data_IF_451189301179
#
_entry.id   IF_451189301179
#
_cell.length_a   1.000
_cell.length_b   1.000
_cell.length_c   1.000
_cell.angle_alpha   90.00
_cell.angle_beta   90.00
_cell.angle_gamma   90.00
#
_symmetry.space_group_name_H-M   'P 1'
#
loop_
_entity.id
_entity.type
_entity.pdbx_description
1 polymer ?
#
# COMPACT_ATOMS: atom_id res chain seq x y z
N UNK A 1 -8.85 -23.39 -19.59
CA UNK A 1 -8.92 -22.22 -19.09
C UNK A 1 -7.52 -22.91 -17.94
N UNK A 2 -6.37 -22.55 -17.93
CA UNK A 2 -5.42 -22.82 -17.05
C UNK A 2 -5.00 -22.01 -15.95
N UNK A 3 -5.08 -22.72 -15.15
CA UNK A 3 -4.85 -22.33 -13.52
C UNK A 3 -3.53 -21.29 -13.24
N UNK A 4 -3.44 -20.37 -14.02
CA UNK A 4 -2.35 -19.11 -13.76
C UNK A 4 -2.07 -19.03 -12.20
N UNK A 5 -3.45 -18.78 -11.75
CA UNK A 5 -3.16 -17.83 -10.68
C UNK A 5 -2.76 -18.90 -9.25
N UNK A 6 -2.97 -19.94 -9.32
CA UNK A 6 -2.14 -21.32 -8.63
C UNK A 6 -1.12 -21.48 -8.63
N UNK A 7 -0.05 -20.89 -10.10
CA UNK A 7 1.08 -21.25 -10.60
C UNK A 7 2.60 -20.44 -9.42
N UNK A 8 3.52 -20.60 -8.87
CA UNK A 8 4.15 -20.26 -7.99
C UNK A 8 5.50 -19.49 -8.98
N UNK A 9 5.88 -18.30 -8.85
CA UNK A 9 6.43 -16.95 -9.39
C UNK A 9 7.36 -18.15 -10.43
N UNK A 10 8.42 -19.04 -9.64
CA UNK A 10 9.38 -19.60 -10.63
C UNK A 10 8.61 -20.41 -12.04
N UNK A 11 7.53 -21.18 -11.99
CA UNK A 11 6.90 -21.60 -12.77
C UNK A 11 6.70 -20.79 -13.90
N UNK A 12 5.54 -19.69 -13.52
CA UNK A 12 5.15 -18.75 -14.46
C UNK A 12 6.64 -17.77 -15.06
N UNK A 13 7.66 -17.77 -14.43
CA UNK A 13 8.92 -17.79 -15.15
C UNK A 13 9.18 -18.33 -16.37
N UNK A 14 9.78 -19.63 -15.87
CA UNK A 14 10.00 -20.72 -16.81
C UNK A 14 9.03 -20.86 -18.12
N UNK A 15 7.59 -20.83 -17.96
CA UNK A 15 6.93 -21.09 -18.81
C UNK A 15 6.95 -19.68 -19.67
N UNK A 16 7.41 -18.22 -19.16
CA UNK A 16 7.64 -17.06 -20.17
C UNK A 16 8.16 -17.22 -20.82
N UNK A 17 9.72 -17.80 -20.31
CA UNK A 17 11.09 -17.77 -21.05
C UNK A 17 10.68 -18.74 -21.90
N UNK A 18 9.86 -19.84 -21.76
CA UNK A 18 9.23 -20.69 -22.98
C UNK A 18 8.49 -20.03 -24.14
N UNK A 19 8.09 -18.54 -24.21
CA UNK A 19 7.76 -18.61 -25.25
C UNK A 19 5.68 -18.17 -24.87
N UNK A 20 5.29 -18.47 -23.45
CA UNK A 20 3.90 -18.32 -23.00
C UNK A 20 3.51 -17.17 -22.74
N UNK A 21 3.22 -16.66 -23.62
CA UNK A 21 2.27 -14.58 -23.66
C UNK A 21 1.89 -14.58 -21.86
N UNK A 22 0.89 -15.40 -21.61
CA UNK A 22 -0.42 -15.55 -20.82
C UNK A 22 0.57 -15.56 -19.63
N UNK A 23 1.37 -16.40 -19.09
CA UNK A 23 2.04 -16.71 -18.09
C UNK A 23 2.71 -15.18 -17.86
N UNK A 24 3.32 -14.47 -19.09
CA UNK A 24 4.34 -13.01 -19.36
C UNK A 24 3.30 -12.39 -18.73
N UNK A 25 1.91 -12.56 -19.16
CA UNK A 25 0.92 -10.93 -18.19
C UNK A 25 0.86 -11.53 -16.97
N UNK A 26 0.66 -12.74 -16.48
CA UNK A 26 0.05 -13.11 -15.25
C UNK A 26 1.55 -12.80 -14.19
N UNK A 27 2.77 -12.96 -14.72
CA UNK A 27 3.82 -12.47 -14.05
C UNK A 27 3.88 -10.51 -13.78
N UNK A 28 3.63 -9.91 -14.95
CA UNK A 28 3.68 -8.56 -15.16
C UNK A 28 2.52 -7.76 -14.11
N UNK A 29 1.73 -8.53 -14.14
CA UNK A 29 0.45 -8.50 -12.93
C UNK A 29 0.81 -8.36 -11.74
N UNK A 30 1.93 -9.87 -11.56
CA UNK A 30 2.02 -9.95 -9.89
C UNK A 30 2.96 -9.10 -9.89
N UNK A 31 3.93 -8.89 -10.59
CA UNK A 31 4.99 -7.94 -9.54
C UNK A 31 4.90 -6.91 -10.09
N UNK A 32 3.50 -6.13 -10.65
CA UNK A 32 3.03 -4.85 -10.09
C UNK A 32 2.29 -4.89 -8.97
N UNK A 33 1.50 -5.71 -8.94
CA UNK A 33 0.55 -5.98 -7.59
C UNK A 33 1.49 -5.85 -6.31
N UNK A 34 3.11 -6.64 -6.33
CA UNK A 34 3.71 -6.69 -5.25
C UNK A 34 4.52 -5.58 -5.33
N UNK A 35 4.88 -4.96 -5.93
CA UNK A 35 5.65 -3.29 -6.11
C UNK A 35 4.73 -2.28 -5.67
N UNK A 36 3.50 -2.83 -5.90
CA UNK A 36 2.35 -1.56 -5.73
C UNK A 36 2.27 -1.86 -3.84
N UNK A 37 2.13 -3.15 -3.30
CA UNK A 37 2.34 -3.30 -1.87
C UNK A 37 3.30 -2.61 -1.18
N UNK A 38 4.17 -2.53 -1.42
CA UNK A 38 6.17 -2.28 -1.31
C UNK A 38 5.40 -1.24 -0.74
N UNK A 39 5.36 -0.10 -1.87
CA UNK A 39 5.72 0.72 -2.49
C UNK A 39 4.19 1.73 -1.38
N UNK A 40 3.30 1.01 -1.32
CA UNK A 40 2.43 2.22 -0.43
C UNK A 40 2.87 1.87 0.92
N UNK A 41 2.79 1.06 1.45
CA UNK A 41 2.81 0.66 2.45
C UNK A 41 4.23 1.04 3.45
N UNK A 42 5.56 1.60 2.16
CA UNK A 42 6.56 1.63 3.03
C UNK A 42 6.59 4.01 2.73
N UNK A 43 6.22 4.16 1.57
CA UNK A 43 5.89 5.41 1.14
C UNK A 43 4.66 6.23 1.67
N UNK A 44 3.31 5.48 0.87
CA UNK A 44 2.35 6.11 0.84
C UNK A 44 1.57 6.12 -0.35
N UNK A 45 0.30 6.66 -1.03
CA UNK A 45 0.33 6.19 -2.02
C UNK A 45 1.10 7.38 -3.41
N UNK A 46 1.14 8.64 -2.54
CA UNK A 46 1.28 9.89 -3.18
C UNK A 46 2.67 9.57 -3.40
N UNK A 47 3.46 8.89 -2.51
CA UNK A 47 5.12 9.13 -2.08
C UNK A 47 5.59 7.63 -3.51
N UNK A 48 4.54 6.95 -3.13
CA UNK A 48 4.79 5.62 -3.66
C UNK A 48 5.03 5.11 -5.17
N UNK A 49 4.05 6.28 -6.30
CA UNK A 49 3.67 6.15 -7.04
C UNK A 49 4.79 6.07 -8.29
N UNK A 50 5.85 7.40 -8.07
CA UNK A 50 6.58 7.14 -8.54
C UNK A 50 7.84 6.31 -8.95
N UNK A 51 8.24 6.09 -7.67
CA UNK A 51 8.76 4.73 -7.06
C UNK A 51 8.50 3.53 -7.78
N UNK A 52 6.72 3.09 -7.51
CA UNK A 52 6.48 2.22 -8.34
C UNK A 52 6.26 2.30 -10.11
N UNK A 53 6.25 3.19 -10.55
CA UNK A 53 6.15 3.14 -11.70
C UNK A 53 7.76 3.12 -12.19
N UNK A 54 8.62 3.35 -11.96
CA UNK A 54 10.07 3.02 -12.15
C UNK A 54 10.44 2.39 -11.61
N UNK A 55 9.99 0.98 -10.90
CA UNK A 55 10.36 -0.05 -10.49
C UNK A 55 9.84 -1.40 -11.90
N UNK A 56 8.45 -0.78 -12.21
CA UNK A 56 8.05 -1.15 -13.05
C UNK A 56 8.38 -0.90 -14.49
N UNK A 57 8.75 0.05 -15.04
CA UNK A 57 9.78 0.36 -16.13
C UNK A 57 11.06 -0.88 -16.32
N UNK A 58 11.72 -0.36 -15.12
CA UNK A 58 13.34 -1.26 -14.56
C UNK A 58 12.83 -2.70 -14.75
N UNK A 59 11.67 -3.05 -14.21
CA UNK A 59 11.72 -4.62 -14.39
C UNK A 59 11.69 -4.76 -15.89
N UNK A 60 10.48 -4.34 -16.58
CA UNK A 60 10.16 -4.76 -17.46
C UNK A 60 11.41 -4.74 -19.09
N UNK A 61 12.12 -3.91 -18.71
CA UNK A 61 13.43 -3.43 -19.77
C UNK A 61 14.68 -4.34 -19.52
N UNK A 62 14.71 -5.17 -17.86
CA UNK A 62 16.09 -5.55 -17.88
C UNK A 62 15.73 -7.12 -17.49
N UNK A 63 14.28 -7.52 -17.44
CA UNK A 63 14.13 -8.68 -16.87
C UNK A 63 14.61 -10.14 -17.70
N UNK A 64 14.86 -9.63 -19.35
CA UNK A 64 15.60 -10.67 -19.49
C UNK A 64 16.80 -10.75 -19.63
N UNK A 65 17.38 -9.88 -18.75
CA UNK A 65 18.88 -10.09 -17.99
C UNK A 65 19.09 -11.10 -16.70
N UNK A 66 17.70 -12.11 -16.47
CA UNK A 66 17.46 -12.87 -15.62
C UNK A 66 17.25 -13.91 -15.75
N UNK A 67 18.81 -15.15 -16.03
CA UNK A 67 18.62 -15.99 -16.69
C UNK A 67 17.53 -17.40 -15.75
N UNK A 68 18.14 -17.65 -14.59
CA UNK A 68 17.75 -18.16 -13.52
C UNK A 68 16.38 -17.77 -12.68
N UNK A 69 15.18 -18.87 -12.91
CA UNK A 69 13.96 -18.43 -12.18
C UNK A 69 14.30 -17.96 -10.76
N UNK A 70 15.38 -18.74 -9.84
CA UNK A 70 15.48 -18.59 -8.51
C UNK A 70 16.42 -17.38 -7.92
N UNK A 71 16.64 -16.15 -8.75
CA UNK A 71 17.25 -15.17 -8.68
C UNK A 71 16.16 -13.94 -8.93
N UNK A 72 15.45 -14.07 -9.64
CA UNK A 72 14.08 -13.35 -10.11
C UNK A 72 13.51 -12.54 -8.94
N UNK A 73 13.13 -13.18 -7.30
CA UNK A 73 12.58 -12.49 -6.73
C UNK A 73 13.21 -11.74 -5.93
N UNK A 74 14.55 -12.17 -5.58
CA UNK A 74 15.89 -11.06 -5.50
C UNK A 74 16.13 -9.99 -5.95
N UNK A 75 16.38 -9.96 -7.32
CA UNK A 75 16.72 -8.90 -7.93
C UNK A 75 15.56 -8.67 -8.40
N UNK A 76 14.12 -8.77 -8.64
CA UNK A 76 13.24 -7.59 -8.52
C UNK A 76 13.27 -6.57 -7.48
N UNK A 77 13.11 -7.66 -6.34
CA UNK A 77 13.08 -7.04 -4.83
C UNK A 77 14.74 -5.47 -4.73
N UNK A 78 15.33 -6.12 -5.03
CA UNK A 78 16.25 -4.77 -5.20
C UNK A 78 16.37 -3.41 -5.92
N UNK A 79 15.60 -3.98 -7.31
CA UNK A 79 14.77 -2.83 -7.88
C UNK A 79 14.20 -1.83 -7.16
N UNK A 80 13.43 -2.38 -6.66
CA UNK A 80 12.13 -1.30 -5.98
C UNK A 80 12.33 -1.04 -4.61
N UNK A 81 13.43 -1.83 -3.13
CA UNK A 81 14.17 -1.09 -3.20
C UNK A 81 15.00 -0.66 -2.95
N UNK A 82 15.73 0.08 -3.82
CA UNK A 82 16.50 1.14 -4.48
C UNK A 82 15.82 2.36 -4.67
N UNK A 83 14.38 2.25 -5.52
CA UNK A 83 13.79 3.38 -5.70
C UNK A 83 13.10 3.98 -4.68
N UNK A 84 13.11 3.01 -3.58
CA UNK A 84 12.25 3.41 -2.18
C UNK A 84 13.33 4.02 -1.10
N UNK A 85 14.69 3.31 -1.42
CA UNK A 85 15.76 4.73 -0.71
C UNK A 85 15.93 5.97 -1.54
N UNK A 86 15.69 5.46 -2.78
CA UNK A 86 15.86 7.11 -3.60
C UNK A 86 14.85 7.75 -3.04
N UNK A 87 13.92 7.59 -2.94
CA UNK A 87 12.40 8.18 -2.25
C UNK A 87 12.63 9.03 -0.78
N UNK A 88 13.63 8.41 -0.27
CA UNK A 88 14.05 9.07 1.04
C UNK A 88 13.91 7.73 2.07
N UNK A 89 13.96 6.18 1.61
CA UNK A 89 13.02 5.75 2.41
C UNK A 89 11.64 4.98 3.27
N UNK A 90 11.72 4.27 4.27
CA UNK A 90 10.23 4.24 4.92
C UNK A 90 9.68 5.55 5.75
N UNK A 91 8.36 6.36 5.19
CA UNK A 91 7.97 6.70 6.14
C UNK A 91 7.14 6.31 7.52
N UNK A 92 7.48 7.23 8.28
CA UNK A 92 6.67 7.20 9.67
C UNK A 92 5.11 7.75 9.73
N UNK A 93 4.61 8.00 8.79
CA UNK A 93 3.30 8.42 8.95
C UNK A 93 3.40 8.90 7.40
N UNK A 94 1.37 9.13 7.87
CA UNK A 94 1.23 9.74 6.27
C UNK A 94 -0.51 9.93 6.58
N UNK A 95 -0.88 10.82 6.08
CA UNK A 95 -2.67 11.06 5.81
C UNK A 95 -3.14 11.74 5.25
N UNK A 96 -2.98 10.82 3.90
CA UNK A 96 -3.21 11.50 2.89
C UNK A 96 -4.49 10.77 2.09
N UNK A 97 -5.62 11.68 1.80
CA UNK A 97 -6.76 10.84 0.92
C UNK A 97 -6.28 10.24 -0.25
N UNK A 98 -7.19 9.16 -1.04
CA UNK A 98 -7.12 8.59 -1.85
C UNK A 98 -8.31 8.00 -2.02
N UNK A 99 -8.44 7.00 -3.39
CA UNK A 99 -9.51 7.25 -4.26
C UNK A 99 -10.32 5.72 -2.98
N UNK A 100 -9.49 4.76 -2.61
CA UNK A 100 -10.11 4.26 -1.77
C UNK A 100 -11.14 4.48 -0.35
N UNK A 101 -10.62 5.84 0.10
CA UNK A 101 -11.26 6.72 1.45
C UNK A 101 -12.42 7.30 0.79
N UNK A 102 -12.14 7.12 -0.22
CA UNK A 102 -13.65 8.46 -1.10
C UNK A 102 -13.34 9.58 -1.28
N UNK A 103 -11.44 10.01 -1.14
CA UNK A 103 -11.00 11.39 -1.04
C UNK A 103 -10.98 11.80 0.49
N UNK A 104 -11.04 11.11 1.68
CA UNK A 104 -11.36 11.61 3.18
C UNK A 104 -9.97 11.41 3.55
N UNK A 105 -9.75 11.76 4.65
CA UNK A 105 -8.32 11.29 5.45
C UNK A 105 -8.25 10.06 5.78
N UNK A 106 -7.43 9.41 6.28
CA UNK A 106 -7.37 8.06 6.42
C UNK A 106 -7.46 8.46 8.48
N UNK A 107 -7.07 9.73 8.95
CA UNK A 107 -6.76 10.14 10.25
C UNK A 107 -8.09 10.17 11.12
N UNK A 108 -9.21 11.08 10.38
CA UNK A 108 -10.45 11.01 9.99
C UNK A 108 -11.59 9.87 10.15
N UNK A 109 -11.02 9.22 9.33
CA UNK A 109 -11.71 7.63 9.40
C UNK A 109 -11.65 7.24 10.88
N UNK A 110 -10.78 7.53 10.86
CA UNK A 110 -9.64 6.44 12.42
C UNK A 110 -10.51 7.28 13.46
N UNK A 111 -10.73 8.35 13.42
CA UNK A 111 -11.14 8.95 14.99
C UNK A 111 -12.60 8.72 15.02
N UNK A 112 -13.55 8.33 14.35
CA UNK A 112 -14.72 8.24 13.52
C UNK A 112 -14.60 6.42 14.28
N UNK A 113 -13.67 5.74 13.50
CA UNK A 113 -13.82 4.43 14.39
C UNK A 113 -13.53 3.84 16.01
N UNK A 114 -12.50 4.79 16.14
CA UNK A 114 -12.12 5.37 17.73
C UNK A 114 -13.43 5.41 18.70
N UNK A 115 -14.47 5.82 18.76
CA UNK A 115 -15.39 6.24 19.38
C UNK A 115 -16.65 4.80 19.29
N UNK A 116 -16.53 4.36 18.31
CA UNK A 116 -17.34 2.87 18.11
C UNK A 116 -16.63 1.49 18.26
N UNK A 117 -15.47 1.35 17.97
CA UNK A 117 -14.83 -0.25 18.38
C UNK A 117 -14.39 -0.03 19.86
N UNK A 118 -14.04 -1.64 20.44
CA UNK A 118 -14.27 -1.64 21.48
C UNK A 118 -12.76 -1.06 22.20
N UNK A 119 -12.76 -0.15 22.82
CA UNK A 119 -11.52 0.26 23.71
C UNK A 119 -10.18 0.32 23.28
N UNK A 120 -10.44 -1.76 24.04
CA UNK A 120 -9.05 -2.52 24.60
C UNK A 120 -8.53 -2.97 22.67
N UNK A 121 -9.28 -2.79 21.39
CA UNK A 121 -8.87 -3.13 20.37
C UNK A 121 -8.17 -1.90 19.65
N UNK A 122 -8.52 -0.88 19.97
CA UNK A 122 -8.17 0.48 19.64
C UNK A 122 -6.87 0.62 20.54
N UNK A 123 -6.71 0.71 21.21
CA UNK A 123 -5.52 1.05 22.15
C UNK A 123 -4.53 0.02 21.59
N UNK A 124 -4.83 -1.61 21.53
CA UNK A 124 -3.72 -2.28 21.01
C UNK A 124 -3.31 -1.68 19.35
N UNK A 125 -4.03 -1.21 18.47
CA UNK A 125 -3.57 -0.53 17.05
C UNK A 125 -3.07 -0.10 17.88
N UNK A 126 -3.39 1.37 18.31
CA UNK A 126 -2.32 2.69 18.37
C UNK A 126 -1.06 1.70 18.62
N UNK A 127 -1.02 1.19 20.01
CA UNK A 127 0.11 1.24 20.47
C UNK A 127 1.03 -0.09 19.36
N UNK A 128 -0.04 -1.00 18.02
CA UNK A 128 0.85 -1.73 17.78
C UNK A 128 1.86 -1.35 16.83
N UNK A 129 1.10 -0.23 16.38
CA UNK A 129 1.95 0.63 15.09
C UNK A 129 2.37 1.95 15.18
N UNK A 130 2.70 2.51 16.72
CA UNK A 130 3.18 3.48 17.21
C UNK A 130 4.67 3.35 17.51
N UNK A 131 5.84 3.70 17.08
CA UNK A 131 6.77 3.19 17.43
C UNK A 131 7.35 3.63 18.89
N UNK A 132 6.86 4.66 19.65
CA UNK A 132 6.68 4.82 20.78
C UNK A 132 6.70 3.82 21.86
N UNK A 133 6.09 2.85 21.30
CA UNK A 133 5.81 1.73 21.99
C UNK A 133 6.62 0.35 21.80
N UNK A 134 6.80 0.32 23.17
CA UNK A 134 7.70 -1.06 22.96
C UNK A 134 7.11 -2.28 22.72
N UNK A 135 7.61 -3.45 21.46
CA UNK A 135 6.70 -4.15 20.94
C UNK A 135 6.89 -5.45 22.25
N UNK A 136 7.44 -5.83 23.41
CA UNK A 136 7.13 -6.40 24.81
C UNK A 136 6.17 -5.53 25.30
N UNK A 137 5.49 -4.51 25.20
CA UNK A 137 4.61 -4.08 25.75
C UNK A 137 3.37 -4.52 25.36
N UNK A 138 3.32 -4.12 23.78
CA UNK A 138 2.06 -4.31 23.18
C UNK A 138 2.31 -5.92 23.05
N UNK A 139 3.09 -6.89 23.22
CA UNK A 139 2.87 -8.48 23.50
C UNK A 139 1.81 -8.34 24.91
N UNK A 140 2.44 -8.45 25.82
CA UNK A 140 1.83 -8.08 27.31
C UNK A 140 -0.11 -7.53 26.74
N UNK A 141 -0.18 -6.67 26.40
CA UNK A 141 -1.74 -6.25 26.53
C UNK A 141 -2.47 -7.06 24.80
N UNK A 142 -1.77 -7.90 24.27
CA UNK A 142 -2.06 -9.03 23.53
C UNK A 142 -2.67 -10.14 23.99
N UNK A 143 -2.10 -10.86 25.28
CA UNK A 143 -1.91 -11.62 25.82
C UNK A 143 -3.25 -12.35 26.27
N UNK A 144 -4.35 -11.33 26.78
CA UNK A 144 -5.78 -11.38 27.08
C UNK A 144 -6.59 -11.65 26.05
N UNK A 145 -6.00 -11.61 24.68
CA UNK A 145 -6.88 -11.47 23.61
C UNK A 145 -6.30 -12.53 22.66
N UNK A 146 -5.55 -13.09 23.32
CA UNK A 146 -5.10 -14.61 22.25
C UNK A 146 -3.68 -14.40 21.92
N UNK A 147 -2.68 -13.65 22.64
CA UNK A 147 -1.35 -13.29 22.07
C UNK A 147 -1.17 -12.52 20.72
N UNK A 148 -0.04 -12.36 20.83
CA UNK A 148 0.47 -11.63 19.60
C UNK A 148 1.10 -12.78 18.78
N UNK A 149 1.11 -12.84 17.51
CA UNK A 149 0.39 -11.49 16.58
C UNK A 149 -1.36 -11.81 16.68
N UNK A 150 -2.13 -12.64 16.93
CA UNK A 150 -2.97 -13.12 16.49
C UNK A 150 -4.62 -11.86 16.79
N UNK A 151 -4.30 -11.28 17.93
CA UNK A 151 -5.12 -10.05 18.83
C UNK A 151 -5.19 -8.95 17.94
N UNK A 152 -3.46 -8.83 17.37
CA UNK A 152 -3.37 -7.24 16.82
C UNK A 152 -3.98 -7.47 15.23
N UNK A 153 -3.81 -8.56 14.79
CA UNK A 153 -5.08 -9.07 13.34
C UNK A 153 -6.02 -8.82 13.49
N UNK A 154 -6.88 -9.45 14.71
CA UNK A 154 -8.05 -9.54 14.66
C UNK A 154 -8.36 -8.07 15.10
N UNK A 155 -8.01 -6.93 15.48
CA UNK A 155 -8.22 -6.02 15.79
C UNK A 155 -8.14 -4.74 14.41
N UNK A 156 -6.88 -5.45 13.63
CA UNK A 156 -6.77 -4.63 12.63
C UNK A 156 -7.84 -5.44 11.33
N UNK A 157 -8.86 -6.41 11.39
CA UNK A 157 -9.75 -6.91 10.79
C UNK A 157 -11.01 -6.30 11.40
N UNK A 158 -11.37 -6.46 12.46
CA UNK A 158 -12.20 -5.19 13.33
C UNK A 158 -12.20 -4.01 12.59
N UNK A 159 -10.97 -3.08 12.75
CA UNK A 159 -11.00 -2.01 11.75
C UNK A 159 -11.15 -1.80 10.55
N UNK A 160 -10.79 -2.87 9.62
CA UNK A 160 -11.17 -2.88 8.27
C UNK A 160 -13.13 -3.42 7.66
N UNK A 161 -13.33 -4.12 8.90
CA UNK A 161 -14.95 -4.66 9.40
C UNK A 161 -15.84 -3.25 9.23
N UNK A 162 -15.22 -1.99 10.26
CA UNK A 162 -16.47 -1.44 10.72
C UNK A 162 -15.88 -0.29 9.68
N UNK A 163 -14.74 0.17 9.12
CA UNK A 163 -14.29 1.34 8.13
C UNK A 163 -15.40 0.79 6.31
N UNK A 164 -15.16 -0.71 6.32
CA UNK A 164 -16.07 -0.90 5.04
C UNK A 164 -17.31 -0.62 5.24
N UNK A 165 -18.17 -1.18 6.48
CA UNK A 165 -20.00 -1.39 6.43
C UNK A 165 -20.12 0.13 6.89
N UNK A 166 -19.36 1.10 8.23
CA UNK A 166 -19.72 1.89 8.43
C UNK A 166 -19.49 3.38 7.56
N UNK A 167 -17.68 3.31 6.88
CA UNK A 167 -17.46 4.59 6.17
C UNK A 167 -17.49 4.02 4.43
N UNK A 168 -18.10 3.11 4.22
CA UNK A 168 -17.91 2.94 2.95
C UNK A 168 -16.48 2.82 2.34
N UNK A 169 -15.51 2.47 2.71
CA UNK A 169 -14.20 2.10 2.25
C UNK A 169 -13.85 0.85 1.75
N UNK A 170 -13.34 0.78 0.44
CA UNK A 170 -13.84 -0.02 -0.79
C UNK A 170 -12.69 -1.48 -0.25
N UNK A 171 -12.56 -1.64 1.10
CA UNK A 171 -11.77 -2.82 1.30
C UNK A 171 -12.58 -4.56 0.40
N UNK A 172 -11.49 -5.06 -0.10
CA UNK A 172 -11.88 -5.95 -0.71
C UNK A 172 -11.45 -7.62 -0.18
N UNK A 173 -10.35 -7.59 0.54
CA UNK A 173 -9.95 -8.52 1.11
C UNK A 173 -9.61 -8.04 2.74
N UNK A 174 -10.76 -8.73 3.07
CA UNK A 174 -11.44 -9.43 4.92
C UNK A 174 -11.29 -10.25 5.18
N UNK A 175 -10.44 -10.94 5.83
CA UNK A 175 -10.35 -12.81 6.46
C UNK A 175 -11.54 -12.70 7.12
N UNK A 176 -12.49 -13.72 7.35
CA UNK A 176 -13.81 -13.77 8.52
C UNK A 176 -12.42 -14.03 9.62
N UNK A 177 -11.28 -14.88 9.75
CA UNK A 177 -10.67 -15.57 10.41
C UNK A 177 -8.81 -14.62 10.18
N UNK A 178 -8.09 -14.69 11.38
CA UNK A 178 -6.73 -14.56 11.28
C UNK A 178 -6.42 -15.61 10.24
N UNK A 179 -5.72 -15.01 9.61
CA UNK A 179 -4.24 -16.05 9.07
C UNK A 179 -3.01 -16.01 9.94
N UNK A 180 -2.77 -16.92 10.99
CA UNK A 180 -1.47 -16.91 11.71
C UNK A 180 0.17 -17.00 10.75
N UNK A 181 -0.24 -17.33 9.00
CA UNK A 181 0.93 -17.44 8.30
C UNK A 181 1.44 -15.89 8.10
N UNK A 182 0.37 -14.94 8.61
CA UNK A 182 0.59 -13.48 8.14
C UNK A 182 0.97 -12.70 9.28
N UNK A 183 1.70 -13.46 10.33
CA UNK A 183 2.32 -13.32 11.79
C UNK A 183 2.72 -12.14 11.85
N UNK A 184 3.61 -11.94 10.63
CA UNK A 184 4.12 -10.64 10.42
C UNK A 184 4.04 -9.51 10.13
N UNK A 185 2.86 -9.33 9.34
CA UNK A 185 1.72 -8.61 8.82
C UNK A 185 2.26 -7.14 10.19
N UNK A 186 1.78 -7.32 11.28
CA UNK A 186 1.25 -6.37 12.39
C UNK A 186 3.03 -5.38 12.44
N UNK A 187 4.32 -6.27 12.32
CA UNK A 187 5.56 -6.02 12.45
C UNK A 187 5.50 -4.99 11.33
N UNK A 188 5.46 -6.03 10.00
CA UNK A 188 5.58 -5.00 8.42
C UNK A 188 5.17 -3.45 8.60
N UNK A 189 3.74 -3.60 9.32
CA UNK A 189 3.04 -2.13 8.51
C UNK A 189 3.05 -1.25 9.88
N UNK A 190 3.48 -1.66 11.09
CA UNK A 190 3.91 -0.90 12.17
C UNK A 190 5.66 -0.41 11.50
N UNK A 191 6.36 -0.67 10.75
CA UNK A 191 7.59 -0.31 10.74
C UNK A 191 8.59 -1.63 11.76
N UNK A 192 8.14 -2.14 12.47
CA UNK A 192 8.47 -2.51 13.62
C UNK A 192 9.91 -3.85 13.15
N UNK A 193 10.18 -4.45 11.91
CA UNK A 193 10.79 -5.16 11.16
C UNK A 193 12.58 -4.76 11.71
N UNK A 194 12.96 -5.34 12.63
CA UNK A 194 14.00 -4.78 13.61
C UNK A 194 15.48 -4.62 13.00
N UNK A 195 15.46 -5.60 11.30
CA UNK A 195 16.55 -5.58 10.55
C UNK A 195 15.82 -5.73 8.94
N UNK A 196 16.51 -4.92 7.96
CA UNK A 196 16.26 -4.55 6.83
C UNK A 196 16.26 -5.99 6.17
N UNK A 197 17.04 -6.84 6.42
CA UNK A 197 16.59 -8.41 5.83
C UNK A 197 15.56 -9.21 6.51
N UNK A 198 14.83 -8.87 7.53
CA UNK A 198 13.54 -9.14 8.20
C UNK A 198 12.43 -9.04 7.15
N UNK A 199 12.88 -7.97 7.25
CA UNK A 199 11.52 -6.68 6.14
C UNK A 199 12.01 -7.06 4.21
N UNK A 200 13.15 -7.24 4.05
CA UNK A 200 13.35 -7.97 2.85
C UNK A 200 13.14 -9.40 2.62
N UNK A 201 13.28 -10.32 3.42
CA UNK A 201 12.65 -11.54 3.37
C UNK A 201 10.68 -11.41 3.62
N UNK A 202 10.33 -11.05 4.25
CA UNK A 202 8.94 -10.74 4.31
C UNK A 202 8.64 -10.29 3.22
N UNK A 203 8.84 -9.25 2.77
CA UNK A 203 8.27 -8.72 0.98
C UNK A 203 8.69 -10.04 0.08
N UNK A 204 10.03 -10.30 -0.06
CA UNK A 204 9.97 -11.96 -0.92
C UNK A 204 9.01 -12.58 -0.78
N UNK A 205 8.67 -13.06 0.47
CA UNK A 205 7.78 -14.31 0.86
C UNK A 205 5.96 -13.27 0.66
N UNK A 206 5.75 -12.49 0.51
CA UNK A 206 4.92 -11.48 -0.36
C UNK A 206 4.41 -12.35 -1.50
N UNK A 207 5.60 -11.71 -2.44
CA UNK A 207 5.35 -12.29 -3.36
C UNK A 207 4.63 -14.33 -4.26
N UNK A 208 4.58 -14.91 -2.95
CA UNK A 208 3.62 -16.09 -2.80
C UNK A 208 2.25 -15.86 -2.64
N UNK A 209 2.09 -15.11 -2.09
CA UNK A 209 0.19 -14.33 -1.87
C UNK A 209 0.16 -13.13 -1.92
N UNK A 210 -0.78 -13.18 -2.77
CA UNK A 210 -1.25 -12.08 -3.52
C UNK A 210 -2.64 -11.84 -3.30
N UNK A 211 -2.96 -12.43 -2.26
CA UNK A 211 -4.31 -12.00 -1.46
C UNK A 211 -3.77 -10.75 -0.56
N UNK A 212 -2.43 -11.74 0.18
CA UNK A 212 -1.87 -10.54 1.42
C UNK A 212 -1.37 -9.03 0.76
N UNK A 213 -0.39 -9.37 -0.35
CA UNK A 213 -0.22 -7.75 -1.09
C UNK A 213 -1.66 -6.64 -1.15
N UNK A 214 -2.44 -7.55 -2.35
CA UNK A 214 -3.79 -6.29 -1.81
C UNK A 214 -4.60 -6.11 -0.40
N UNK A 215 -4.43 -7.10 0.39
CA UNK A 215 -4.86 -6.36 1.65
C UNK A 215 -3.63 -5.52 2.70
N UNK A 216 -2.59 -5.92 2.50
CA UNK A 216 -1.41 -4.67 2.59
C UNK A 216 -1.63 -3.64 1.45
N UNK A 217 -1.83 -3.39 0.42
CA UNK A 217 -1.76 -2.16 -0.14
C UNK A 217 -3.51 -1.54 -0.07
N UNK A 218 -4.71 -2.43 0.41
CA UNK A 218 -5.35 -1.13 0.17
C UNK A 218 -5.53 -0.93 1.78
N UNK A 219 -4.60 -1.48 2.92
CA UNK A 219 -5.14 -1.09 4.13
C UNK A 219 -3.40 0.23 4.58
N UNK A 220 -2.38 -0.16 3.66
CA UNK A 220 -1.25 0.88 3.25
C UNK A 220 -1.41 2.39 3.94
N UNK A 221 -2.41 3.04 3.31
CA UNK A 221 -2.88 4.59 4.12
C UNK A 221 -3.36 4.63 5.53
N UNK A 222 -4.06 3.74 6.07
CA UNK A 222 -4.44 3.51 7.69
C UNK A 222 -3.01 2.96 8.36
N UNK A 223 -2.84 2.24 7.65
CA UNK A 223 -1.33 1.81 8.53
C UNK A 223 -0.23 3.32 8.77
N UNK A 224 0.04 3.53 7.61
CA UNK A 224 0.70 5.30 7.78
C UNK A 224 0.05 6.22 9.02
N UNK A 225 -1.43 6.45 8.77
CA UNK A 225 -1.67 6.65 9.80
C UNK A 225 -1.84 6.58 11.23
N UNK A 226 -2.22 5.11 11.79
CA UNK A 226 -1.57 5.11 12.80
C UNK A 226 0.21 5.18 13.12
N UNK A 227 1.16 4.82 11.93
CA UNK A 227 2.12 5.35 12.77
C UNK A 227 2.29 6.40 12.86
N UNK A 228 1.62 7.43 11.90
CA UNK A 228 1.88 8.92 12.83
C UNK A 228 0.68 9.18 13.55
N UNK A 229 0.33 8.55 14.50
CA UNK A 229 -0.30 8.10 16.03
C UNK A 229 -2.27 8.69 15.56
N UNK A 230 -2.92 8.66 14.57
CA UNK A 230 -4.62 8.74 14.08
C UNK A 230 -5.16 8.51 15.49
N UNK A 231 -4.49 7.73 16.25
CA UNK A 231 -5.43 7.49 17.30
C UNK A 231 -5.20 7.80 18.77
N UNK A 232 -3.78 8.31 18.72
CA UNK A 232 -3.52 9.48 19.61
C UNK A 232 -4.43 10.81 19.52
N UNK A 233 -4.81 11.22 20.96
CA UNK A 233 -6.21 12.16 20.36
C UNK A 233 -5.38 13.65 20.30
N UNK A 234 -6.01 13.97 19.21
CA UNK A 234 -4.80 15.27 18.96
C UNK A 234 -4.99 16.25 20.15
N UNK A 235 -3.59 16.71 19.95
CA UNK A 235 -3.65 17.70 21.24
C UNK A 235 -4.36 18.72 20.63
N UNK A 236 -5.06 19.30 21.51
CA UNK A 236 -6.40 20.34 21.43
C UNK A 236 -5.78 21.36 20.15
N UNK A 237 -5.78 21.55 19.44
CA UNK A 237 -5.45 22.61 18.11
C UNK A 237 -6.11 24.17 18.71
N UNK A 238 -5.07 25.09 19.46
CA UNK A 238 -5.32 26.09 20.29
C UNK A 238 -5.76 26.75 19.07
N UNK A 239 -6.91 27.15 19.24
CA UNK A 239 -7.06 28.09 18.19
C UNK A 239 -6.66 29.05 17.47
N UNK A 240 -6.40 29.14 16.67
CA UNK A 240 -5.24 30.31 15.98
C UNK A 240 -6.13 31.55 16.77
N UNK A 241 -4.95 32.63 17.08
CA UNK A 241 -5.78 33.61 18.29
C UNK A 241 -6.67 34.40 16.93
N UNK A 242 -7.82 34.85 17.00
CA UNK A 242 -8.31 35.47 16.31
C UNK A 242 -7.74 36.43 15.48
N UNK A 243 -7.17 36.69 14.13
CA UNK A 243 -6.96 37.90 13.57
C UNK A 243 -7.61 38.91 13.61
N UNK A 244 -7.30 39.66 14.12
CA UNK A 244 -7.80 41.03 14.56
C UNK A 244 -8.31 41.82 13.59
N UNK A 245 -9.24 42.54 13.50
CA UNK A 245 -10.28 43.05 12.47
C UNK A 245 -9.61 44.06 11.70
N UNK A 246 -8.72 43.91 10.21
CA UNK A 246 -8.24 45.05 9.93
C UNK A 246 -9.16 45.77 8.62
N UNK A 247 -9.30 46.96 8.94
CA UNK A 247 -10.20 48.10 8.33
C UNK A 247 -10.32 47.91 6.72
N UNK A 248 -11.42 47.89 5.84
CA UNK A 248 -11.19 47.34 4.38
C UNK A 248 -11.07 48.70 3.74
N UNK A 249 -9.98 48.03 3.06
CA UNK A 249 -9.55 49.27 1.76
C UNK A 249 -10.22 49.21 0.69
N UNK A 250 -10.45 50.01 -0.11
CA UNK A 250 -11.48 49.96 -1.22
C UNK A 250 -10.95 48.72 -2.04
N UNK A 251 -11.85 48.64 -3.06
CA UNK A 251 -11.98 47.75 -4.19
C UNK A 251 -11.13 48.49 -5.04
N UNK A 252 -10.27 47.31 -5.87
CA UNK A 252 -9.05 47.18 -7.06
C UNK A 252 -10.30 46.93 -7.92
N UNK A 253 -10.32 47.68 -9.23
CA UNK A 253 -10.80 46.21 -10.55
C UNK A 253 -10.67 45.53 -11.28
N UNK A 254 -11.10 44.53 -10.96
CA UNK A 254 -11.10 42.95 -11.63
C UNK A 254 -10.60 42.96 -13.16
N UNK A 255 -9.86 42.67 -13.92
CA UNK A 255 -9.61 42.43 -15.26
C UNK A 255 -10.32 40.52 -15.47
N UNK A 256 -11.19 40.75 -16.48
CA UNK A 256 -11.90 39.90 -17.07
C UNK A 256 -11.71 37.99 -17.28
N UNK A 257 -12.65 37.56 -16.93
CA UNK A 257 -11.90 35.82 -17.15
C UNK A 257 -12.11 35.74 -18.44
N UNK A 258 -11.56 34.64 -18.63
CA UNK A 258 -11.48 33.69 -19.98
C UNK A 258 -12.11 32.63 -19.85
N UNK A 259 -13.04 32.13 -20.35
CA UNK A 259 -13.91 31.00 -20.41
C UNK A 259 -13.53 29.34 -20.25
N UNK A 260 -13.28 28.77 -19.58
CA UNK A 260 -12.74 26.93 -19.05
C UNK A 260 -13.88 26.69 -20.47
N UNK A 261 -13.14 25.56 -20.87
CA UNK A 261 -14.14 24.60 -21.55
C UNK A 261 -14.58 23.71 -20.28
N UNK A 262 -15.93 23.28 -20.23
CA UNK A 262 -16.34 22.19 -19.95
C UNK A 262 -16.51 20.74 -20.39
N UNK A 263 -15.71 19.97 -20.05
CA UNK A 263 -15.67 18.57 -20.16
C UNK A 263 -15.97 18.21 -18.76
N UNK A 264 -16.92 17.07 -18.74
CA UNK A 264 -17.89 16.40 -18.96
C UNK A 264 -17.83 14.75 -18.06
N UNK A 265 -18.01 14.54 -17.51
CA UNK A 265 -18.14 13.33 -16.56
C UNK A 265 -17.88 12.50 -17.24
N UNK A 266 -16.94 11.56 -16.79
CA UNK A 266 -16.23 10.19 -17.30
C UNK A 266 -15.80 9.42 -15.64
N UNK A 267 -16.32 8.16 -15.27
CA UNK A 267 -16.01 8.01 -14.27
C UNK A 267 -14.51 7.08 -14.32
N UNK A 268 -13.44 7.55 -13.66
CA UNK A 268 -12.37 6.71 -14.47
C UNK A 268 -11.79 5.43 -13.69
N UNK A 269 -12.18 4.65 -14.42
CA UNK A 269 -11.38 3.34 -14.48
C UNK A 269 -9.61 3.26 -14.27
N UNK A 270 -9.34 3.77 -12.91
CA UNK A 270 -8.01 3.69 -12.80
C UNK A 270 -8.04 1.77 -12.22
N UNK A 271 -7.65 1.03 -12.58
CA UNK A 271 -6.59 0.18 -12.80
C UNK A 271 -6.32 0.09 -14.34
N UNK A 272 -6.47 -0.01 -15.75
CA UNK A 272 -6.15 -0.66 -16.82
C UNK A 272 -5.42 0.14 -17.62
N UNK A 273 -4.47 1.74 -17.58
CA UNK A 273 -4.20 2.37 -18.42
C UNK A 273 -2.42 1.62 -17.94
N UNK A 274 -1.91 1.33 -16.80
CA UNK A 274 -0.83 0.71 -16.27
C UNK A 274 -0.17 -0.37 -16.71
N UNK A 275 -1.21 -1.28 -16.90
CA UNK A 275 -1.32 -2.48 -17.79
C UNK A 275 -1.32 -2.82 -18.97
N UNK A 276 -2.01 -2.11 -19.43
CA UNK A 276 -1.65 -1.65 -21.22
C UNK A 276 -0.53 -1.40 -21.49
N UNK A 277 0.39 -0.43 -20.70
CA UNK A 277 1.39 0.24 -20.79
C UNK A 277 2.43 -0.74 -21.03
N UNK A 278 2.45 -1.31 -20.24
CA UNK A 278 3.53 -2.78 -19.43
C UNK A 278 3.24 -3.22 -20.69
N UNK A 279 2.53 -3.50 -20.96
CA UNK A 279 1.73 -4.92 -21.84
C UNK A 279 2.24 -4.75 -23.19
N UNK A 280 2.24 -3.71 -23.85
CA UNK A 280 2.59 -2.96 -25.14
C UNK A 280 4.18 -3.22 -25.11
N UNK A 281 5.41 -2.84 -23.84
CA UNK A 281 6.63 -2.78 -23.97
C UNK A 281 6.52 -4.87 -23.63
N UNK A 282 5.77 -5.27 -23.24
CA UNK A 282 6.33 -6.78 -23.09
C UNK A 282 6.44 -7.17 -24.52
N UNK A 283 5.11 -7.06 -25.01
CA UNK A 283 4.51 -7.96 -25.95
C UNK A 283 5.82 -7.28 -27.48
N UNK A 284 6.47 -6.50 -27.35
CA UNK A 284 7.20 -5.30 -28.14
C UNK A 284 8.49 -6.31 -27.67
N UNK A 285 9.06 -5.89 -26.67
CA UNK A 285 10.09 -7.28 -26.50
C UNK A 285 10.08 -8.90 -26.76
N UNK A 286 9.34 -9.23 -26.47
CA UNK A 286 9.12 -11.05 -26.79
C UNK A 286 8.61 -10.64 -28.87
N UNK A 287 8.92 -10.17 -29.16
CA UNK A 287 8.55 -9.69 -30.66
C UNK A 287 9.85 -9.51 -30.92
N UNK A 288 10.97 -8.52 -30.62
CA UNK A 288 12.28 -8.67 -30.88
C UNK A 288 13.01 -9.68 -30.73
N UNK A 289 12.94 -10.89 -28.68
CA UNK A 289 13.68 -12.04 -29.10
C UNK A 289 13.29 -12.72 -30.04
N UNK A 290 12.18 -12.88 -30.50
CA UNK A 290 11.69 -13.71 -31.74
C UNK A 290 12.44 -13.72 -32.64
N UNK A 291 12.84 -12.57 -32.91
CA UNK A 291 13.12 -12.16 -34.44
C UNK A 291 14.91 -12.00 -34.76
N UNK A 292 15.43 -11.94 -33.72
CA UNK A 292 16.68 -12.70 -33.99
C UNK A 292 17.57 -14.03 -33.35
#
# INVERSE_FOLDING_TARGET
>A
MSDLAGQNTQQLFRRWRGGDAEAGQAMAQRFSDWYYAIAASRLGDTNGRAPLERACQRFAQNVATVTDASSLSGWAHGIIAEEIATAGGRSNGGDQPNALTRQRRPSELLAQARGQMAGPQIELLAHAYDSAYDIDQVKREADAAGGYPLAVLEARYALKRWLRDQEGVGFTEIPDRPNLDWGPLPLYEGARMSQGKEEEAFEKWMLSDLGLCKDIAEFAAFALALRGGAFEAPAMSTPAPAATPTTPTAPRPTPSATPQPQDGGGGSKLPIIIGVVVVLIIIAVAAVALSG
#
